data_IF_147761026212
#
_entry.id   IF_147761026212
#
_cell.length_a   1.000
_cell.length_b   1.000
_cell.length_c   1.000
_cell.angle_alpha   90.00
_cell.angle_beta   90.00
_cell.angle_gamma   90.00
#
_symmetry.space_group_name_H-M   'P 1'
#
loop_
_entity.id
_entity.type
_entity.pdbx_description
1 polymer ?
#
# COMPACT_ATOMS: atom_id res chain seq x y z
N UNK A 1 -3.82 7.08 -8.08
CA UNK A 1 -2.81 6.09 -7.10
C UNK A 1 -1.81 5.33 -7.74
N UNK A 2 -1.24 5.86 -8.38
CA UNK A 2 -0.20 5.63 -9.21
C UNK A 2 0.94 4.90 -8.71
N UNK A 3 1.86 6.06 -8.05
CA UNK A 3 2.68 5.61 -7.10
C UNK A 3 2.36 5.12 -5.86
N UNK A 4 1.44 5.04 -4.87
CA UNK A 4 1.03 3.71 -4.46
C UNK A 4 1.22 2.29 -4.84
N UNK A 5 0.49 1.64 -6.34
CA UNK A 5 0.64 0.71 -6.43
C UNK A 5 1.63 -0.07 -6.69
N UNK A 6 2.70 0.85 -7.59
CA UNK A 6 3.60 0.53 -7.87
C UNK A 6 4.83 0.52 -6.99
N UNK A 7 4.39 1.24 -5.54
CA UNK A 7 5.48 1.35 -4.74
C UNK A 7 5.22 -0.52 -4.03
N UNK A 8 4.07 -0.74 -3.54
CA UNK A 8 3.88 -1.86 -2.89
C UNK A 8 4.18 -3.29 -4.03
N UNK A 9 3.78 -3.17 -5.33
CA UNK A 9 3.89 -3.89 -5.97
C UNK A 9 5.87 -4.33 -5.99
N UNK A 10 6.25 -3.63 -6.16
CA UNK A 10 7.86 -3.03 -6.10
C UNK A 10 8.25 -4.00 -4.88
N UNK A 11 7.96 -3.59 -4.20
CA UNK A 11 8.29 -4.24 -2.28
C UNK A 11 8.09 -5.85 -2.42
N UNK A 12 6.48 -6.10 -2.99
CA UNK A 12 6.55 -7.75 -2.90
C UNK A 12 7.25 -8.25 -4.24
N UNK A 13 7.48 -7.63 -4.89
CA UNK A 13 9.37 -7.46 -6.20
C UNK A 13 10.28 -8.28 -5.24
N UNK A 14 10.57 -7.35 -4.18
CA UNK A 14 11.65 -7.11 -3.23
C UNK A 14 12.05 -8.21 -2.58
N UNK A 15 10.50 -8.30 -1.66
CA UNK A 15 10.75 -9.55 -0.64
C UNK A 15 10.36 -11.27 -0.83
N UNK A 16 9.70 -10.83 -2.24
CA UNK A 16 9.79 -12.43 -3.09
C UNK A 16 11.15 -13.23 -3.54
N UNK A 17 11.95 -11.99 -4.06
CA UNK A 17 13.06 -12.01 -4.47
C UNK A 17 14.00 -12.55 -3.42
N UNK A 18 13.77 -11.82 -2.23
CA UNK A 18 14.69 -11.94 -1.08
C UNK A 18 13.96 -13.38 -0.16
N UNK A 19 13.11 -13.63 -0.45
CA UNK A 19 12.66 -15.09 0.51
C UNK A 19 13.58 -16.14 -0.45
N UNK A 20 13.30 -16.09 -1.68
CA UNK A 20 13.87 -16.84 -2.55
C UNK A 20 15.61 -17.01 -2.25
N UNK A 21 16.42 -16.08 -2.09
CA UNK A 21 17.52 -15.87 -2.35
C UNK A 21 17.88 -16.49 -0.68
N UNK A 22 16.88 -15.78 0.26
CA UNK A 22 17.01 -16.52 1.64
C UNK A 22 17.32 -17.95 1.89
N UNK A 23 16.51 -18.46 1.35
CA UNK A 23 16.02 -20.23 1.52
C UNK A 23 16.99 -20.74 0.52
N UNK A 24 18.13 -19.81 -0.67
CA UNK A 24 18.70 -20.29 -1.12
C UNK A 24 19.98 -20.50 -0.65
N UNK A 25 20.49 -19.93 0.58
CA UNK A 25 21.82 -19.88 1.54
C UNK A 25 21.30 -20.25 2.52
N UNK A 26 20.12 -21.32 2.69
CA UNK A 26 19.99 -22.09 4.18
C UNK A 26 19.33 -21.37 5.48
N UNK A 27 18.36 -20.30 4.87
CA UNK A 27 18.09 -19.21 6.05
C UNK A 27 17.09 -20.59 6.79
N UNK A 28 16.72 -19.88 7.65
CA UNK A 28 15.78 -20.75 9.06
C UNK A 28 14.27 -20.56 8.41
N UNK A 29 13.29 -21.91 9.21
CA UNK A 29 12.06 -21.89 8.32
C UNK A 29 10.81 -20.51 9.16
N UNK A 30 11.71 -20.05 9.92
CA UNK A 30 10.70 -19.13 10.52
C UNK A 30 10.90 -17.67 9.55
N UNK A 31 12.57 -17.05 9.25
CA UNK A 31 12.61 -15.70 8.36
C UNK A 31 12.45 -16.35 6.64
N UNK A 32 12.00 -17.37 6.35
CA UNK A 32 11.75 -17.65 4.82
C UNK A 32 9.97 -17.50 5.11
N UNK A 33 9.62 -17.91 6.35
CA UNK A 33 8.15 -17.86 6.57
C UNK A 33 7.76 -16.17 6.35
N UNK A 34 8.18 -15.31 7.51
CA UNK A 34 8.12 -14.25 7.61
C UNK A 34 8.72 -13.10 6.37
N UNK A 35 9.38 -13.31 5.51
CA UNK A 35 9.55 -12.55 4.36
C UNK A 35 8.71 -13.34 3.23
N UNK A 36 8.18 -14.49 3.44
CA UNK A 36 7.35 -14.85 2.12
C UNK A 36 5.96 -13.93 2.40
N UNK A 37 5.42 -14.07 3.71
CA UNK A 37 4.42 -13.96 4.16
C UNK A 37 4.47 -11.78 3.27
N UNK A 38 5.30 -11.47 4.15
CA UNK A 38 5.65 -10.00 4.33
C UNK A 38 5.53 -9.72 2.40
N UNK A 39 5.88 -10.75 1.61
CA UNK A 39 5.41 -10.64 0.04
C UNK A 39 4.16 -10.61 -0.40
N UNK A 40 3.68 -11.41 0.41
CA UNK A 40 2.33 -11.45 0.12
C UNK A 40 0.76 -10.23 0.71
N UNK A 41 1.16 -9.87 1.79
CA UNK A 41 0.81 -8.82 2.43
C UNK A 41 0.84 -7.64 1.32
N UNK A 42 2.38 -7.09 0.76
CA UNK A 42 2.60 -6.32 0.06
C UNK A 42 2.02 -5.98 -0.93
N UNK A 43 2.07 -7.75 -1.34
CA UNK A 43 1.23 -7.78 -3.17
C UNK A 43 -0.40 -7.82 -3.07
N UNK A 44 -0.89 -7.98 -1.94
CA UNK A 44 -2.45 -7.96 -1.53
C UNK A 44 -2.77 -6.29 -1.83
N UNK A 45 -1.72 -5.70 -0.90
CA UNK A 45 -1.91 -4.20 -0.50
C UNK A 45 -2.27 -3.58 -2.35
N UNK A 46 -1.21 -3.84 -2.82
CA UNK A 46 -0.30 -3.20 -3.89
C UNK A 46 -1.33 -3.71 -4.90
N UNK A 47 -2.05 -4.99 -5.26
CA UNK A 47 -3.08 -5.07 -6.08
C UNK A 47 -4.48 -4.73 -6.09
N UNK A 48 -4.85 -4.51 -4.88
CA UNK A 48 -5.72 -3.43 -4.50
C UNK A 48 -5.90 -2.57 -4.73
N UNK A 49 -4.85 -1.40 -4.78
CA UNK A 49 -4.70 -0.31 -5.21
C UNK A 49 -4.33 -0.02 -6.73
N UNK A 50 -3.70 -0.74 -7.30
CA UNK A 50 -3.58 -0.95 -8.56
C UNK A 50 -5.05 -1.19 -9.33
N UNK A 51 -5.69 -2.30 -9.24
CA UNK A 51 -7.49 -2.31 -9.08
C UNK A 51 -7.77 -1.30 -9.33
N UNK A 52 -8.04 -0.29 -7.73
CA UNK A 52 -8.66 0.62 -7.41
C UNK A 52 -8.76 1.79 -8.20
N UNK A 53 -7.29 2.22 -9.06
CA UNK A 53 -6.58 3.07 -9.46
C UNK A 53 -7.27 3.05 -10.84
N UNK A 54 -7.07 1.71 -11.62
CA UNK A 54 -7.52 1.70 -13.10
C UNK A 54 -9.02 1.96 -13.24
N UNK A 55 -10.13 1.70 -11.98
CA UNK A 55 -11.49 1.76 -11.50
C UNK A 55 -11.83 3.77 -11.88
N UNK A 56 -10.90 3.95 -11.29
CA UNK A 56 -10.90 5.51 -10.39
C UNK A 56 -10.60 6.22 -11.86
N UNK A 57 -10.16 6.00 -12.82
CA UNK A 57 -9.72 6.73 -14.55
C UNK A 57 -8.53 7.22 -14.31
N UNK A 58 -7.53 6.79 -13.57
CA UNK A 58 -5.98 6.71 -13.37
C UNK A 58 -5.04 7.92 -13.03
N UNK A 59 -6.00 8.65 -12.62
CA UNK A 59 -5.43 10.02 -12.44
C UNK A 59 -6.14 10.93 -11.61
N UNK A 60 -5.78 10.94 -10.21
CA UNK A 60 -6.26 11.63 -9.31
C UNK A 60 -5.63 13.03 -8.71
N UNK A 61 -6.33 14.38 -8.63
CA UNK A 61 -5.84 15.11 -8.44
C UNK A 61 -4.60 15.63 -7.58
N UNK A 62 -4.06 14.54 -6.74
CA UNK A 62 -2.75 14.21 -5.98
C UNK A 62 -1.46 13.95 -6.62
N UNK A 63 -2.03 13.05 -8.32
CA UNK A 63 -1.61 12.62 -8.77
C UNK A 63 -0.60 13.53 -10.12
N UNK A 64 -1.36 14.84 -10.05
CA UNK A 64 -1.52 15.73 -10.74
C UNK A 64 0.00 16.42 -10.71
N UNK A 65 1.15 16.46 -11.28
CA UNK A 65 2.35 17.25 -10.76
C UNK A 65 2.21 18.88 -11.86
N UNK A 66 1.02 19.34 -11.97
CA UNK A 66 0.96 20.25 -12.68
C UNK A 66 -0.92 20.88 -11.94
N UNK A 67 -1.15 20.26 -10.90
CA UNK A 67 -2.38 20.34 -10.64
C UNK A 67 -2.69 21.78 -9.66
N UNK A 68 -4.04 22.07 -9.70
CA UNK A 68 -4.23 23.43 -9.30
C UNK A 68 -5.05 23.55 -7.77
N UNK A 69 -4.93 24.37 -6.92
CA UNK A 69 -5.68 24.03 -5.38
C UNK A 69 -7.08 24.15 -5.92
N UNK A 70 -7.50 24.33 -6.93
CA UNK A 70 -8.75 24.83 -7.17
C UNK A 70 -9.47 22.61 -7.43
N UNK A 71 -8.33 22.04 -8.35
CA UNK A 71 -8.75 20.88 -8.18
C UNK A 71 -9.29 20.16 -7.12
N UNK A 72 -9.01 20.62 -5.89
CA UNK A 72 -9.37 19.57 -4.70
C UNK A 72 -10.37 20.29 -3.47
N UNK A 73 -10.81 21.41 -3.94
CA UNK A 73 -11.74 22.52 -3.37
C UNK A 73 -13.05 21.28 -2.72
N UNK A 74 -13.00 20.54 -3.17
CA UNK A 74 -14.58 19.78 -2.49
C UNK A 74 -14.44 19.84 -1.37
N UNK A 75 -15.61 19.03 -0.81
CA UNK A 75 -15.42 18.71 0.68
C UNK A 75 -14.61 17.37 0.55
N UNK A 76 -13.96 17.30 1.72
CA UNK A 76 -13.35 16.18 1.83
C UNK A 76 -13.95 15.02 2.73
N UNK A 77 -15.28 14.80 3.32
CA UNK A 77 -15.59 13.84 3.88
C UNK A 77 -16.01 14.36 5.77
N UNK A 78 -16.13 13.26 5.98
CA UNK A 78 -16.59 13.27 7.84
C UNK A 78 -15.05 13.29 8.42
N UNK A 79 -14.66 13.82 9.40
CA UNK A 79 -14.16 13.63 10.47
C UNK A 79 -14.61 14.16 11.67
N UNK A 80 -14.45 13.00 12.48
CA UNK A 80 -15.39 13.25 13.93
C UNK A 80 -14.43 14.06 14.87
N UNK A 81 -15.19 15.14 15.33
CA UNK A 81 -14.25 16.58 16.32
C UNK A 81 -14.06 16.36 17.44
N UNK A 82 -14.18 14.66 18.14
CA UNK A 82 -14.30 14.29 19.44
C UNK A 82 -14.97 13.00 19.45
N UNK A 83 -13.86 11.65 20.06
CA UNK A 83 -14.20 10.60 20.45
C UNK A 83 -13.68 10.05 21.43
N UNK A 84 -14.24 9.08 22.65
CA UNK A 84 -13.72 9.16 23.90
C UNK A 84 -13.63 6.89 23.19
N UNK A 85 -13.76 6.65 22.38
CA UNK A 85 -14.09 5.29 22.00
C UNK A 85 -12.80 4.97 21.91
N UNK A 86 -11.55 5.66 21.51
CA UNK A 86 -10.00 5.13 21.27
C UNK A 86 -9.84 4.71 22.70
N UNK A 87 -10.38 5.32 23.72
CA UNK A 87 -9.38 5.49 24.69
C UNK A 87 -9.13 3.85 25.48
N UNK A 88 -10.91 2.74 25.62
CA UNK A 88 -11.41 2.13 26.21
C UNK A 88 -10.75 1.09 25.18
N UNK A 89 -10.19 1.37 23.87
CA UNK A 89 -10.56 0.17 22.66
C UNK A 89 -8.91 -0.06 22.35
N UNK A 90 -8.17 0.76 23.15
CA UNK A 90 -6.51 0.70 23.33
C UNK A 90 -5.92 -0.46 24.04
#
# INVERSE_FOLDING_TARGET
MKVGWQLFNGLALFYLITAILYWQIGGEAVGITAIGLSAGLAFIVGFYLWFTDRRSGGLLPEDNLQGEIADRAGEMGFFSPHSWWPLPLA
#
